data_IF_453123149746
#
_entry.id   IF_453123149746
#
_cell.length_a   1.000
_cell.length_b   1.000
_cell.length_c   1.000
_cell.angle_alpha   90.00
_cell.angle_beta   90.00
_cell.angle_gamma   90.00
#
_symmetry.space_group_name_H-M   'P 1'
#
loop_
_entity.id
_entity.type
_entity.pdbx_description
1 polymer ?
#
# COMPACT_ATOMS: atom_id res chain seq x y z
N UNK A 1 -6.12 0.57 -12.77
CA UNK A 1 -6.10 2.28 -12.29
C UNK A 1 -4.88 2.61 -12.00
N UNK A 2 -3.88 1.43 -10.95
CA UNK A 2 -2.68 2.10 -10.30
C UNK A 2 -1.95 1.61 -10.93
N UNK A 3 -2.22 1.68 -12.78
CA UNK A 3 -0.93 0.28 -13.63
C UNK A 3 0.42 1.26 -13.74
N UNK A 4 0.22 2.62 -13.69
CA UNK A 4 1.35 3.72 -13.58
C UNK A 4 2.12 3.94 -12.83
N UNK A 5 1.65 3.98 -11.82
CA UNK A 5 2.50 3.45 -10.13
C UNK A 5 2.89 2.84 -9.72
N UNK A 6 2.25 1.16 -10.26
CA UNK A 6 2.98 -0.11 -10.62
C UNK A 6 4.16 0.00 -11.39
N UNK A 7 4.37 0.76 -12.43
CA UNK A 7 4.92 0.09 -13.65
C UNK A 7 6.44 1.51 -12.95
N UNK A 8 6.18 2.20 -12.57
CA UNK A 8 7.10 3.39 -11.74
C UNK A 8 7.77 2.64 -10.96
N UNK A 9 7.13 2.20 -10.17
CA UNK A 9 7.72 1.92 -9.05
C UNK A 9 8.56 0.70 -9.11
N UNK A 10 8.19 -0.59 -10.25
CA UNK A 10 8.72 -1.50 -10.80
C UNK A 10 10.48 -1.22 -11.35
N UNK A 11 10.33 0.02 -11.86
CA UNK A 11 11.08 0.77 -12.96
C UNK A 11 12.34 1.37 -11.59
N UNK A 12 11.96 1.43 -10.68
CA UNK A 12 12.18 2.51 -8.88
C UNK A 12 13.08 0.96 -8.69
N UNK A 13 12.46 0.07 -8.36
CA UNK A 13 12.34 -1.04 -7.41
C UNK A 13 12.23 -2.21 -8.06
N UNK A 14 13.70 -3.10 -8.76
CA UNK A 14 12.95 -4.40 -9.49
C UNK A 14 12.73 -5.23 -8.70
N UNK A 15 12.36 -5.38 -7.17
CA UNK A 15 11.56 -6.73 -6.55
C UNK A 15 9.94 -5.60 -5.94
N UNK A 16 9.82 -5.65 -7.16
CA UNK A 16 8.25 -5.05 -7.04
C UNK A 16 7.57 -6.65 -7.14
N UNK A 17 6.54 -6.76 -5.34
CA UNK A 17 5.65 -7.50 -5.14
C UNK A 17 4.47 -6.76 -5.30
N UNK A 18 3.10 -7.48 -5.55
CA UNK A 18 1.86 -7.04 -5.97
C UNK A 18 0.71 -7.86 -5.65
N UNK A 19 0.13 -7.36 -4.38
CA UNK A 19 -1.01 -7.88 -3.79
C UNK A 19 -2.42 -7.94 -4.77
N UNK A 20 -3.00 -9.06 -5.01
CA UNK A 20 -4.17 -8.44 -5.45
C UNK A 20 -5.02 -9.67 -5.54
N UNK A 21 -6.76 -8.51 -5.49
CA UNK A 21 -7.73 -9.27 -5.31
C UNK A 21 -7.85 -10.58 -6.09
N UNK A 22 -8.34 -11.54 -5.14
CA UNK A 22 -9.20 -12.76 -6.81
C UNK A 22 -10.30 -12.25 -7.01
N UNK A 23 -10.85 -11.53 -6.64
CA UNK A 23 -11.90 -11.10 -7.83
C UNK A 23 -11.52 -10.14 -9.06
N UNK A 24 -10.44 -9.89 -9.05
CA UNK A 24 -9.86 -9.18 -10.20
C UNK A 24 -9.66 -10.27 -11.52
N UNK A 25 -10.15 -9.61 -12.83
CA UNK A 25 -10.03 -10.88 -14.09
C UNK A 25 -8.55 -10.97 -14.03
N UNK A 26 -8.34 -12.36 -14.55
CA UNK A 26 -7.16 -12.85 -15.17
C UNK A 26 -6.37 -11.86 -16.24
N UNK A 27 -7.18 -11.31 -17.15
CA UNK A 27 -6.64 -10.65 -18.03
C UNK A 27 -5.78 -8.86 -17.41
N UNK A 28 -6.59 -8.71 -16.50
CA UNK A 28 -5.96 -7.48 -16.17
C UNK A 28 -4.43 -7.80 -14.96
N UNK A 29 -4.91 -8.66 -14.66
CA UNK A 29 -3.59 -9.32 -13.78
C UNK A 29 -2.84 -9.36 -14.47
N UNK A 30 -2.76 -10.23 -15.67
CA UNK A 30 -1.50 -10.12 -16.68
C UNK A 30 -0.85 -8.78 -16.81
N UNK A 31 -1.85 -7.69 -17.09
CA UNK A 31 -1.17 -6.77 -17.60
C UNK A 31 0.18 -6.39 -16.31
N UNK A 32 -0.05 -6.40 -15.09
CA UNK A 32 0.31 -5.70 -14.00
C UNK A 32 2.17 -6.09 -13.97
N UNK A 33 2.81 -5.18 -13.32
CA UNK A 33 4.46 -5.42 -13.13
C UNK A 33 4.54 -6.32 -11.70
N UNK A 34 5.77 -6.93 -12.06
CA UNK A 34 6.45 -7.44 -11.17
C UNK A 34 5.64 -8.97 -10.65
N UNK A 35 5.86 -9.36 -9.04
CA UNK A 35 5.90 -10.89 -8.60
C UNK A 35 4.26 -10.19 -8.28
N UNK A 36 3.35 -11.57 -8.68
CA UNK A 36 1.87 -11.12 -7.78
C UNK A 36 1.47 -12.37 -7.20
N UNK A 37 0.69 -11.99 -6.02
CA UNK A 37 0.62 -12.74 -5.09
C UNK A 37 -1.18 -11.97 -4.88
N UNK A 38 -1.74 -13.24 -5.45
CA UNK A 38 -3.87 -13.29 -5.52
C UNK A 38 -3.88 -13.57 -4.39
N UNK A 39 -4.96 -12.93 -4.01
CA UNK A 39 -5.61 -13.64 -2.72
C UNK A 39 -6.98 -12.84 -2.05
N UNK A 40 -7.81 -12.77 -1.28
CA UNK A 40 -8.72 -12.55 -0.62
C UNK A 40 -8.17 -11.14 0.18
N UNK A 41 -8.46 -10.51 -0.38
CA UNK A 41 -8.24 -8.41 0.55
C UNK A 41 -8.88 -8.56 1.06
N UNK A 42 -9.73 -9.15 1.67
CA UNK A 42 -10.78 -8.92 3.44
C UNK A 42 -10.16 -10.13 4.14
N UNK A 43 -9.10 -10.33 3.52
CA UNK A 43 -8.66 -11.93 4.57
C UNK A 43 -6.72 -11.45 4.99
N UNK A 44 -6.61 -10.72 6.32
CA UNK A 44 -5.94 -10.33 6.84
C UNK A 44 -4.50 -11.52 6.72
N UNK A 45 -4.62 -12.82 6.97
CA UNK A 45 -3.41 -13.41 6.47
C UNK A 45 -2.89 -13.83 5.23
N UNK A 46 -3.78 -13.28 4.15
CA UNK A 46 -3.27 -13.54 3.11
C UNK A 46 -2.26 -12.13 2.67
N UNK A 47 -2.82 -11.12 2.86
CA UNK A 47 -2.31 -10.00 2.76
C UNK A 47 -0.81 -10.04 3.41
N UNK A 48 -0.40 -10.41 4.93
CA UNK A 48 0.20 -10.46 5.31
C UNK A 48 1.01 -11.47 4.91
N UNK A 49 0.81 -12.78 4.53
CA UNK A 49 1.56 -13.98 4.21
C UNK A 49 2.28 -13.21 2.45
N UNK A 50 1.56 -12.46 1.82
CA UNK A 50 2.22 -11.81 0.67
C UNK A 50 3.44 -10.83 1.12
N UNK A 51 3.76 -10.19 2.13
CA UNK A 51 4.18 -9.33 2.40
C UNK A 51 5.51 -9.82 3.22
N UNK A 52 5.58 -11.13 3.56
CA UNK A 52 6.69 -11.65 4.45
C UNK A 52 7.70 -11.22 3.50
N UNK A 53 9.52 -10.72 4.20
CA UNK A 53 10.23 -10.83 3.47
C UNK A 53 10.13 -9.47 2.94
N UNK A 54 8.94 -8.49 2.64
CA UNK A 54 9.49 -7.43 1.89
C UNK A 54 9.56 -6.39 3.43
N UNK A 55 10.38 -4.89 2.76
CA UNK A 55 10.96 -3.90 3.57
C UNK A 55 9.59 -2.88 3.28
N UNK A 56 8.92 -2.39 2.55
CA UNK A 56 8.34 -1.66 2.41
C UNK A 56 7.29 -1.83 1.84
N UNK A 57 5.66 -1.59 2.38
CA UNK A 57 4.56 -2.23 1.86
C UNK A 57 3.70 -0.34 1.75
N UNK A 58 2.90 -0.83 0.77
CA UNK A 58 2.17 0.25 0.38
C UNK A 58 0.81 -0.22 0.01
N UNK A 59 -0.21 0.35 0.97
CA UNK A 59 -1.70 0.10 1.22
C UNK A 59 -2.77 1.60 0.58
N UNK A 60 -2.92 0.72 -0.52
CA UNK A 60 -4.22 1.75 -0.97
C UNK A 60 -5.63 1.61 -0.19
N UNK A 61 -5.74 2.31 0.42
CA UNK A 61 -7.49 1.85 0.98
C UNK A 61 -8.14 3.18 0.40
N UNK A 62 -8.04 4.16 -0.19
CA UNK A 62 -8.77 5.18 -1.17
C UNK A 62 -10.23 5.08 -0.41
N UNK A 63 -11.25 4.85 -1.11
CA UNK A 63 -12.79 5.45 0.09
C UNK A 63 -13.22 4.34 0.22
N UNK A 64 -12.54 2.53 0.37
CA UNK A 64 -13.17 1.90 0.58
C UNK A 64 -13.00 1.37 2.22
N UNK A 65 -13.95 1.87 2.71
CA UNK A 65 -14.21 1.65 4.38
C UNK A 65 -13.94 0.38 5.02
N UNK A 66 -13.97 -0.52 4.06
CA UNK A 66 -14.10 -1.84 4.63
C UNK A 66 -12.32 -2.61 4.60
N UNK A 67 -11.52 -1.83 4.08
CA UNK A 67 -9.98 -2.19 4.03
C UNK A 67 -9.46 -1.97 5.80
N UNK A 68 -9.97 -0.88 5.85
CA UNK A 68 -9.08 -0.03 7.17
C UNK A 68 -8.89 -1.36 8.42
N UNK A 69 -9.75 -1.90 8.73
CA UNK A 69 -9.56 -2.83 10.22
C UNK A 69 -8.61 -4.28 9.42
N UNK A 70 -8.49 -4.49 7.96
CA UNK A 70 -8.15 -5.86 7.52
C UNK A 70 -6.37 -4.89 7.35
N UNK A 71 -6.52 -4.07 6.98
CA UNK A 71 -5.06 -3.81 6.43
C UNK A 71 -4.12 -3.25 8.34
N UNK A 72 -4.97 -2.51 8.72
CA UNK A 72 -4.50 -2.62 10.20
C UNK A 72 -4.03 -3.80 10.77
N UNK A 73 -4.69 -5.01 10.84
CA UNK A 73 -4.29 -6.51 11.28
C UNK A 73 -3.30 -6.86 10.89
N UNK A 74 -3.74 -7.05 9.20
CA UNK A 74 -1.82 -7.32 8.85
C UNK A 74 -0.59 -6.61 8.96
N UNK A 75 -0.50 -5.38 8.84
CA UNK A 75 0.47 -4.85 8.95
C UNK A 75 1.08 -5.11 11.05
N UNK A 76 -0.02 -5.42 11.40
CA UNK A 76 0.35 -5.66 13.17
C UNK A 76 1.53 -6.76 13.46
N UNK A 77 0.45 -7.84 12.46
CA UNK A 77 1.31 -9.01 11.70
C UNK A 77 2.83 -8.75 11.34
N UNK A 78 3.20 -7.98 10.60
CA UNK A 78 3.92 -7.92 9.83
C UNK A 78 5.02 -7.88 10.19
N UNK A 79 6.17 -7.83 9.18
CA UNK A 79 7.82 -7.10 9.88
C UNK A 79 8.11 -5.80 8.94
N UNK A 80 7.30 -5.29 8.33
CA UNK A 80 7.47 -4.64 7.14
C UNK A 80 7.87 -3.35 8.67
N UNK A 81 9.06 -2.58 7.64
CA UNK A 81 10.00 -1.50 8.29
C UNK A 81 9.63 -0.15 7.87
N UNK A 82 8.77 -0.48 6.87
CA UNK A 82 8.59 1.16 6.33
C UNK A 82 7.05 0.99 5.79
N UNK A 83 6.04 2.23 5.99
CA UNK A 83 4.77 1.62 5.30
C UNK A 83 4.04 3.10 4.86
N UNK A 84 3.27 2.92 3.78
CA UNK A 84 2.57 3.86 2.92
C UNK A 84 1.37 3.73 2.98
N UNK A 85 0.55 4.60 3.74
CA UNK A 85 -0.64 4.19 4.01
C UNK A 85 -1.80 5.46 3.01
N UNK A 86 -2.38 4.99 1.85
CA UNK A 86 -3.12 5.99 0.84
C UNK A 86 -4.51 6.18 0.96
N UNK A 87 -5.17 7.43 1.01
CA UNK A 87 -6.63 7.05 1.69
C UNK A 87 -6.96 8.54 1.33
N UNK A 88 -8.49 8.31 0.98
CA UNK A 88 -9.17 9.48 0.67
C UNK A 88 -10.38 9.65 2.17
N UNK A 89 -9.93 8.91 2.90
CA UNK A 89 -10.53 8.96 4.70
C UNK A 89 -9.25 9.71 5.42
N UNK A 90 -10.29 10.51 6.60
CA UNK A 90 -9.88 10.96 7.34
C UNK A 90 -8.78 9.92 7.71
N UNK A 91 -7.58 10.10 8.63
CA UNK A 91 -7.07 9.09 9.54
C UNK A 91 -7.39 9.09 11.29
N UNK A 92 -6.88 7.85 11.60
CA UNK A 92 -7.49 7.22 12.59
C UNK A 92 -5.99 7.52 14.01
N UNK A 93 -6.36 7.28 15.13
CA UNK A 93 -5.47 7.49 15.77
C UNK A 93 -5.00 5.92 15.77
N UNK A 94 -5.56 4.68 15.98
CA UNK A 94 -4.59 2.99 15.35
C UNK A 94 -4.00 3.50 14.65
N UNK A 95 -4.02 3.95 13.24
CA UNK A 95 -3.71 3.80 12.14
C UNK A 95 -2.24 4.78 12.39
N UNK A 96 -2.52 5.95 13.04
CA UNK A 96 -1.47 7.07 13.07
C UNK A 96 -0.36 6.47 14.38
N UNK A 97 -0.69 5.62 14.59
CA UNK A 97 -0.01 5.11 16.12
C UNK A 97 1.19 4.18 15.74
N UNK A 98 0.50 3.28 14.18
CA UNK A 98 1.51 2.31 13.65
C UNK A 98 3.09 2.32 13.94
N UNK A 99 3.95 1.91 13.84
CA UNK A 99 4.98 2.23 13.68
C UNK A 99 5.49 2.19 12.43
N UNK A 100 6.60 3.06 11.96
CA UNK A 100 7.30 3.36 10.69
C UNK A 100 5.99 3.52 9.31
N UNK A 101 5.03 4.33 10.13
CA UNK A 101 3.59 4.74 8.87
C UNK A 101 3.77 6.01 8.51
N UNK A 102 3.54 6.45 7.43
CA UNK A 102 3.32 7.65 6.80
C UNK A 102 1.61 7.87 6.67
N UNK A 103 0.49 8.32 7.22
CA UNK A 103 -0.51 8.54 6.31
C UNK A 103 -0.31 8.92 5.53
N UNK A 104 -1.02 9.17 4.17
CA UNK A 104 -1.15 9.89 2.99
C UNK A 104 -2.77 10.24 3.04
N UNK A 105 -3.30 11.33 3.20
CA UNK A 105 -4.53 11.64 2.78
C UNK A 105 -4.84 12.81 1.30
N UNK A 106 -5.41 12.02 0.92
CA UNK A 106 -5.56 13.04 -0.73
C UNK A 106 -7.30 12.48 -1.28
N UNK A 107 -7.26 13.89 -2.06
CA UNK A 107 -8.88 13.60 -3.01
C UNK A 107 -8.48 12.98 -4.37
N UNK A 108 -9.44 13.33 -5.02
CA UNK A 108 -9.66 12.13 -6.30
C UNK A 108 -8.74 12.60 -7.21
N UNK A 109 -8.16 13.89 -6.99
CA UNK A 109 -7.63 15.05 -7.94
C UNK A 109 -5.97 14.90 -7.34
N UNK A 110 -5.82 14.05 -6.27
CA UNK A 110 -4.29 14.49 -5.83
C UNK A 110 -3.31 13.64 -6.64
N UNK A 111 -2.73 13.93 -6.64
CA UNK A 111 -1.24 13.26 -8.02
C UNK A 111 -0.41 12.83 -6.57
N UNK A 112 -0.69 11.33 -6.07
CA UNK A 112 0.06 10.63 -4.87
C UNK A 112 1.09 10.17 -5.39
N UNK A 113 1.59 9.60 -6.94
CA UNK A 113 2.43 9.29 -7.29
C UNK A 113 3.76 9.38 -6.59
N UNK A 114 4.22 10.63 -7.30
CA UNK A 114 5.27 11.31 -6.52
C UNK A 114 5.66 11.08 -5.14
N UNK A 115 4.77 10.91 -4.30
CA UNK A 115 4.91 11.39 -3.11
C UNK A 115 5.18 9.90 -2.65
N UNK A 116 4.68 8.58 -3.26
CA UNK A 116 4.77 7.42 -3.15
C UNK A 116 5.95 7.04 -2.86
N UNK A 117 6.43 7.66 -4.91
CA UNK A 117 7.85 7.22 -5.24
C UNK A 117 9.03 7.88 -4.53
N UNK A 118 9.27 9.01 -3.74
CA UNK A 118 9.80 9.78 -3.09
C UNK A 118 9.92 9.07 -2.18
N UNK A 119 8.97 8.57 -1.29
CA UNK A 119 8.84 7.65 -0.08
C UNK A 119 9.24 6.42 0.25
N UNK A 120 9.21 5.66 -0.77
CA UNK A 120 9.88 4.32 -0.93
C UNK A 120 10.98 4.27 -0.65
N UNK A 121 11.75 5.06 -1.44
CA UNK A 121 13.30 5.66 -1.66
C UNK A 121 14.01 5.69 0.25
N UNK A 122 12.78 5.79 1.53
CA UNK A 122 13.19 6.57 2.44
C UNK A 122 13.56 5.49 3.29
N UNK A 123 14.26 5.33 4.20
CA UNK A 123 13.96 3.78 4.73
C UNK A 123 13.38 4.39 6.32
N UNK A 124 13.38 5.70 6.96
CA UNK A 124 13.12 5.86 7.84
C UNK A 124 11.67 7.32 7.59
N UNK A 125 10.75 6.86 8.73
CA UNK A 125 10.00 8.00 8.68
C UNK A 125 10.23 9.02 9.00
N UNK A 126 10.05 10.26 8.32
CA UNK A 126 10.30 11.53 8.40
C UNK A 126 9.10 12.56 9.03
N UNK A 127 7.96 11.89 8.41
CA UNK A 127 6.75 12.91 8.27
C UNK A 127 5.53 11.34 8.86
N UNK A 128 4.59 11.65 9.96
CA UNK A 128 3.81 10.44 9.96
C UNK A 128 2.23 10.87 9.36
N UNK A 129 2.38 12.05 8.85
CA UNK A 129 1.12 12.40 8.00
C UNK A 129 1.90 13.59 7.27
N UNK A 130 0.67 13.34 5.51
CA UNK A 130 1.02 14.09 4.79
C UNK A 130 -0.13 14.40 3.64
N UNK A 131 -0.69 15.65 3.82
CA UNK A 131 -1.99 16.12 3.12
C UNK A 131 -1.82 16.70 2.00
N UNK A 132 -2.36 15.70 1.26
CA UNK A 132 -2.15 16.19 -0.43
C UNK A 132 -3.91 16.98 -1.39
N UNK A 133 -4.53 16.93 -0.13
CA UNK A 133 -5.83 17.32 -0.61
C UNK A 133 -6.26 18.38 -0.97
#
# INVERSE_FOLDING_TARGET
EHINLLNRLKEQNQDLRVFISDKIEKEFIEKLPGKKAIGDIYDDSHIYTASEGAFCGIFYEGSENSLREVFIKSIKQSSLKRILWISNQKESDEITELDNLTYIFCNKDSNYEDTVLELEEIDEVSDKFIDLS
#
